data_IF_451980258829
#
_entry.id   IF_451980258829
#
_cell.length_a   1.000
_cell.length_b   1.000
_cell.length_c   1.000
_cell.angle_alpha   90.00
_cell.angle_beta   90.00
_cell.angle_gamma   90.00
#
_symmetry.space_group_name_H-M   'P 1'
#
loop_
_entity.id
_entity.type
_entity.pdbx_description
1 polymer ?
#
# COMPACT_ATOMS: atom_id res chain seq x y z
N UNK A 1 35.25 -12.07 0.47
CA UNK A 1 35.33 -11.07 1.68
C UNK A 1 36.67 -10.85 2.36
N UNK A 2 37.33 -12.23 2.60
CA UNK A 2 38.74 -12.24 3.47
C UNK A 2 39.95 -11.97 2.42
N UNK A 3 39.50 -12.58 1.06
CA UNK A 3 40.67 -12.31 -0.02
C UNK A 3 40.97 -10.89 -0.58
N UNK A 4 38.97 -10.01 -0.69
CA UNK A 4 39.24 -8.86 -1.30
C UNK A 4 39.85 -7.83 0.09
N UNK A 5 39.33 -8.17 1.54
CA UNK A 5 40.24 -7.32 2.48
C UNK A 5 42.16 -7.69 2.36
N UNK A 6 42.61 -8.53 2.05
CA UNK A 6 43.70 -8.73 2.02
C UNK A 6 44.26 -8.17 0.84
N UNK A 7 43.59 -8.70 -0.20
CA UNK A 7 44.10 -8.09 -1.69
C UNK A 7 44.18 -6.20 -1.48
N UNK A 8 43.12 -5.53 -0.69
CA UNK A 8 43.19 -3.96 -0.66
C UNK A 8 44.11 -3.32 0.19
N UNK A 9 44.36 -4.07 1.25
CA UNK A 9 45.28 -3.95 2.41
C UNK A 9 46.74 -4.06 2.01
N UNK A 10 47.05 -5.19 0.73
CA UNK A 10 48.02 -5.74 0.30
C UNK A 10 48.44 -4.08 -0.82
N UNK A 11 47.30 -3.64 -1.27
CA UNK A 11 47.48 -2.52 -2.20
C UNK A 11 47.33 -1.01 -1.68
N UNK A 12 46.77 -0.78 -0.72
CA UNK A 12 47.19 0.46 0.47
C UNK A 12 47.71 0.81 0.98
N UNK A 13 48.47 -0.36 2.09
CA UNK A 13 49.52 -0.62 3.30
C UNK A 13 50.63 -1.45 2.95
N UNK A 14 51.54 -1.21 1.42
CA UNK A 14 52.20 -2.28 1.61
C UNK A 14 53.51 -2.58 2.11
N UNK A 15 53.68 -1.58 2.96
CA UNK A 15 54.71 -1.57 4.12
C UNK A 15 54.00 -1.93 5.53
N UNK A 16 53.02 -2.33 5.96
CA UNK A 16 52.10 -2.44 7.09
C UNK A 16 51.89 -4.55 7.02
N UNK A 17 52.40 -4.85 8.16
CA UNK A 17 51.86 -6.59 8.75
C UNK A 17 50.04 -6.44 8.68
N UNK A 18 49.82 -7.33 7.78
CA UNK A 18 48.85 -7.46 8.27
C UNK A 18 47.84 -6.85 9.55
N UNK A 19 47.20 -6.58 10.11
CA UNK A 19 46.58 -6.08 11.49
C UNK A 19 45.73 -7.59 11.87
N UNK A 20 46.05 -8.08 13.12
CA UNK A 20 45.24 -8.79 13.95
C UNK A 20 43.81 -8.77 13.75
N UNK A 21 43.10 -7.70 13.60
CA UNK A 21 41.55 -7.34 13.39
C UNK A 21 41.38 -6.32 12.79
N UNK A 22 40.54 -6.68 11.66
CA UNK A 22 39.76 -5.47 10.53
C UNK A 22 38.52 -5.89 10.76
N UNK A 23 37.59 -4.63 10.52
CA UNK A 23 36.44 -4.72 11.26
C UNK A 23 35.67 -4.08 10.05
N UNK A 24 34.93 -4.67 8.95
CA UNK A 24 34.24 -4.73 8.07
C UNK A 24 32.62 -4.25 8.44
N UNK A 25 31.78 -3.49 7.82
CA UNK A 25 31.09 -2.41 7.59
C UNK A 25 30.53 -2.26 6.22
N UNK A 26 29.27 -3.33 6.38
CA UNK A 26 28.84 -3.35 4.90
C UNK A 26 27.23 -2.41 5.27
N UNK A 27 26.99 -1.04 4.36
CA UNK A 27 26.47 -0.28 4.51
C UNK A 27 25.56 0.42 3.03
N UNK A 28 24.29 0.26 2.57
CA UNK A 28 23.73 0.84 1.44
C UNK A 28 23.28 2.33 1.64
N UNK A 29 24.18 2.88 2.49
CA UNK A 29 24.24 4.58 2.79
C UNK A 29 25.48 5.01 3.11
N UNK A 30 25.51 6.05 2.23
CA UNK A 30 26.90 6.74 2.18
C UNK A 30 27.80 7.07 3.72
N UNK A 31 28.42 6.92 3.92
CA UNK A 31 29.46 7.07 4.72
C UNK A 31 29.49 8.56 5.62
N UNK A 32 29.16 9.58 5.15
CA UNK A 32 28.85 11.00 5.69
C UNK A 32 26.92 11.08 6.67
N UNK A 33 26.44 10.01 6.56
CA UNK A 33 25.31 9.46 7.78
C UNK A 33 25.99 9.00 8.61
N UNK A 34 26.58 8.30 8.83
CA UNK A 34 27.52 8.17 10.20
C UNK A 34 28.51 8.95 11.22
N UNK A 35 28.49 10.45 10.00
CA UNK A 35 29.27 10.97 11.07
C UNK A 35 28.76 11.35 12.48
N UNK A 36 29.41 11.00 13.75
CA UNK A 36 28.60 11.24 14.90
C UNK A 36 30.05 12.14 15.39
N UNK A 37 29.73 13.13 14.80
CA UNK A 37 30.62 14.56 15.26
C UNK A 37 32.08 14.15 15.79
N UNK A 38 32.64 14.56 17.49
CA UNK A 38 34.00 13.91 17.37
C UNK A 38 34.83 12.75 17.84
N UNK A 39 35.88 12.64 17.35
CA UNK A 39 36.49 11.49 17.52
C UNK A 39 36.37 10.06 16.77
N UNK A 40 35.15 10.68 15.28
CA UNK A 40 35.28 9.08 14.77
C UNK A 40 36.42 9.42 13.58
N UNK A 41 37.04 8.02 14.01
CA UNK A 41 37.83 7.38 12.82
C UNK A 41 37.32 7.47 11.12
N UNK A 42 37.93 8.07 10.41
CA UNK A 42 37.56 7.34 8.73
C UNK A 42 37.53 6.62 8.77
N UNK A 43 36.64 5.38 7.83
CA UNK A 43 36.98 4.04 8.01
C UNK A 43 37.60 4.36 5.70
N UNK A 44 38.20 3.38 5.52
CA UNK A 44 38.22 3.14 4.29
C UNK A 44 37.19 2.59 3.40
N UNK A 45 36.47 3.69 2.42
CA UNK A 45 34.98 3.21 1.63
C UNK A 45 35.22 2.46 0.55
N UNK A 46 35.02 1.32 0.49
CA UNK A 46 34.80 0.45 -0.69
C UNK A 46 33.31 0.93 -1.53
N UNK A 47 33.45 1.31 -2.66
CA UNK A 47 31.96 1.34 -3.07
C UNK A 47 32.21 0.36 -4.51
N UNK A 48 30.66 -0.65 -3.84
CA UNK A 48 30.19 -1.36 -4.94
C UNK A 48 29.59 -1.50 -5.94
N UNK A 49 29.76 -1.18 -7.07
CA UNK A 49 29.10 -0.39 -8.34
C UNK A 49 27.97 -1.32 -8.39
N UNK A 50 27.18 -1.21 -8.67
CA UNK A 50 25.57 -1.97 -9.86
C UNK A 50 26.49 -2.98 -10.82
N UNK A 51 25.85 -3.80 -10.64
CA UNK A 51 25.65 -5.05 -11.73
C UNK A 51 25.71 -4.25 -13.03
N UNK A 52 26.48 -4.35 -14.50
CA UNK A 52 26.04 -3.77 -15.76
C UNK A 52 24.84 -4.87 -16.31
N UNK A 53 24.37 -4.71 -17.04
CA UNK A 53 22.93 -5.78 -17.89
C UNK A 53 23.99 -6.84 -18.14
N UNK A 54 24.96 -6.91 -18.82
CA UNK A 54 25.82 -7.95 -19.30
C UNK A 54 26.24 -8.75 -18.06
N UNK A 55 26.75 -8.21 -17.07
CA UNK A 55 27.11 -8.62 -16.04
C UNK A 55 25.80 -9.73 -15.54
N UNK A 56 24.65 -9.05 -15.27
CA UNK A 56 23.52 -9.69 -14.88
C UNK A 56 23.01 -10.93 -15.42
N UNK A 57 23.25 -10.83 -16.38
CA UNK A 57 22.96 -11.55 -17.63
C UNK A 57 23.88 -13.18 -17.56
N UNK A 58 25.03 -12.81 -17.09
CA UNK A 58 25.99 -13.92 -16.86
C UNK A 58 25.39 -14.46 -15.18
N UNK A 59 25.36 -14.00 -14.38
CA UNK A 59 24.88 -14.13 -13.41
C UNK A 59 23.24 -14.93 -13.09
N UNK A 60 22.74 -14.82 -14.12
CA UNK A 60 21.67 -15.24 -14.06
C UNK A 60 21.54 -16.85 -14.76
N UNK A 61 22.12 -16.18 -16.15
CA UNK A 61 22.91 -18.05 -16.81
C UNK A 61 23.21 -18.86 -16.05
N UNK A 62 24.14 -18.73 -15.35
CA UNK A 62 25.03 -19.10 -14.55
C UNK A 62 24.24 -19.79 -13.43
N UNK A 63 23.44 -19.25 -12.91
CA UNK A 63 22.35 -19.65 -11.76
C UNK A 63 21.48 -20.68 -12.42
N UNK A 64 20.91 -21.13 -13.30
CA UNK A 64 20.08 -22.21 -14.11
C UNK A 64 20.69 -23.53 -13.64
N UNK A 65 19.69 -24.49 -13.42
CA UNK A 65 19.77 -25.66 -13.27
C UNK A 65 20.33 -26.71 -14.50
N UNK A 66 19.99 -26.18 -15.81
CA UNK A 66 20.01 -26.60 -16.51
C UNK A 66 20.71 -25.65 -17.84
N UNK A 67 21.51 -26.44 -18.85
CA UNK A 67 22.36 -25.36 -19.72
C UNK A 67 21.75 -25.79 -20.78
N UNK A 68 20.67 -24.89 -21.26
CA UNK A 68 19.88 -25.14 -22.40
C UNK A 68 20.06 -23.41 -23.18
N UNK A 69 20.63 -23.26 -24.47
CA UNK A 69 20.79 -21.93 -24.90
C UNK A 69 19.11 -21.22 -25.18
N UNK A 70 18.15 -22.00 -25.16
CA UNK A 70 17.04 -21.19 -24.48
C UNK A 70 16.59 -20.35 -23.11
N UNK A 71 17.43 -20.95 -22.26
CA UNK A 71 17.46 -19.99 -20.78
C UNK A 71 18.05 -18.96 -21.59
N UNK A 72 19.08 -18.73 -21.97
CA UNK A 72 19.90 -17.58 -22.25
C UNK A 72 19.16 -16.22 -22.45
N UNK A 73 18.68 -16.62 -24.18
CA UNK A 73 17.42 -15.97 -25.09
C UNK A 73 16.57 -15.58 -23.93
N UNK A 74 15.55 -16.60 -22.83
CA UNK A 74 14.67 -16.05 -22.14
C UNK A 74 15.09 -15.16 -20.88
N UNK A 75 16.47 -15.14 -20.33
CA UNK A 75 17.22 -13.90 -19.84
C UNK A 75 17.15 -13.02 -20.44
N UNK A 76 17.51 -12.69 -21.43
CA UNK A 76 17.50 -11.45 -22.43
C UNK A 76 16.12 -10.82 -22.33
N UNK A 77 15.15 -11.76 -22.64
CA UNK A 77 14.02 -11.62 -22.63
C UNK A 77 13.69 -10.75 -21.64
N UNK A 78 13.80 -11.62 -20.42
CA UNK A 78 13.21 -10.79 -19.06
C UNK A 78 13.98 -9.58 -18.58
N UNK A 79 15.28 -9.54 -18.86
CA UNK A 79 15.96 -8.09 -18.56
C UNK A 79 15.42 -7.35 -19.56
N UNK A 80 15.27 -7.41 -20.61
CA UNK A 80 14.96 -6.26 -21.46
C UNK A 80 13.11 -6.02 -21.26
N UNK A 81 12.42 -6.70 -20.25
CA UNK A 81 11.60 -6.22 -19.50
C UNK A 81 11.38 -5.46 -18.17
N UNK A 82 12.34 -6.44 -17.12
CA UNK A 82 12.35 -6.52 -16.15
C UNK A 82 13.32 -4.61 -15.52
N UNK A 83 14.75 -4.98 -16.10
CA UNK A 83 15.69 -4.06 -15.85
C UNK A 83 15.14 -2.85 -15.69
N UNK A 84 13.91 -2.21 -16.69
CA UNK A 84 13.28 -0.37 -16.11
C UNK A 84 12.77 -0.46 -14.51
N UNK A 85 12.43 -1.67 -13.94
CA UNK A 85 11.46 -1.77 -13.03
C UNK A 85 12.82 -2.22 -11.38
N UNK A 86 13.05 -3.50 -11.52
CA UNK A 86 14.30 -3.78 -10.93
C UNK A 86 15.96 -4.23 -11.38
N UNK A 87 16.24 -3.80 -10.72
CA UNK A 87 17.92 -4.18 -10.73
C UNK A 87 18.55 -5.15 -9.33
N UNK A 88 17.88 -5.66 -8.84
CA UNK A 88 18.53 -6.38 -7.58
C UNK A 88 18.15 -8.10 -8.35
N UNK A 89 19.64 -8.28 -7.71
CA UNK A 89 19.82 -9.66 -8.37
C UNK A 89 18.81 -10.39 -8.00
N UNK A 90 18.62 -10.68 -6.48
CA UNK A 90 17.57 -11.73 -5.98
C UNK A 90 16.28 -11.58 -6.63
N UNK A 91 15.89 -10.52 -7.06
CA UNK A 91 14.52 -10.47 -7.03
C UNK A 91 14.32 -11.01 -9.01
N UNK A 92 15.19 -10.43 -9.97
CA UNK A 92 15.89 -10.99 -10.69
C UNK A 92 15.86 -12.75 -10.54
N UNK A 93 16.47 -13.09 -9.79
CA UNK A 93 16.83 -14.94 -10.06
C UNK A 93 15.03 -15.78 -9.61
N UNK A 94 14.63 -14.83 -8.70
CA UNK A 94 13.51 -15.18 -8.69
C UNK A 94 12.28 -15.32 -9.47
N UNK A 95 12.39 -13.91 -9.98
CA UNK A 95 11.81 -14.06 -11.60
C UNK A 95 12.04 -14.89 -12.37
N UNK A 96 12.92 -14.91 -12.61
CA UNK A 96 13.66 -16.04 -13.50
C UNK A 96 13.17 -17.68 -13.53
N UNK A 97 13.32 -18.06 -12.24
CA UNK A 97 12.30 -19.48 -11.72
C UNK A 97 11.04 -19.53 -11.87
N UNK A 98 10.21 -18.37 -11.46
CA UNK A 98 9.02 -18.00 -11.40
C UNK A 98 8.43 -18.44 -12.74
N UNK A 99 9.06 -17.61 -13.86
CA UNK A 99 8.27 -17.41 -15.19
C UNK A 99 8.75 -18.41 -15.68
N UNK A 100 9.46 -18.98 -15.63
CA UNK A 100 10.62 -20.33 -16.55
C UNK A 100 9.72 -21.40 -16.96
N UNK A 101 8.59 -21.84 -16.04
CA UNK A 101 7.96 -22.36 -16.31
C UNK A 101 6.76 -22.19 -17.19
N UNK A 102 6.30 -21.44 -17.53
CA UNK A 102 5.11 -20.62 -18.25
C UNK A 102 6.05 -20.29 -19.54
N UNK A 103 7.16 -19.86 -19.62
CA UNK A 103 8.42 -19.64 -20.90
C UNK A 103 8.09 -20.68 -21.38
N UNK A 104 8.22 -22.09 -20.72
CA UNK A 104 8.71 -23.30 -21.56
C UNK A 104 7.60 -24.18 -22.21
N UNK A 105 6.14 -23.70 -21.30
CA UNK A 105 4.97 -24.55 -21.75
C UNK A 105 4.37 -24.41 -23.28
N UNK A 106 4.87 -23.31 -23.80
CA UNK A 106 3.80 -22.77 -25.19
C UNK A 106 4.76 -23.34 -26.38
N UNK A 107 6.40 -23.60 -25.59
CA UNK A 107 7.21 -24.75 -27.00
C UNK A 107 7.09 -25.82 -26.65
N UNK A 108 6.90 -26.50 -25.17
CA UNK A 108 6.91 -27.88 -25.13
C UNK A 108 5.69 -28.21 -25.54
N UNK A 109 4.13 -27.35 -26.00
CA UNK A 109 2.73 -27.53 -26.29
C UNK A 109 3.38 -27.50 -27.96
N UNK A 110 4.44 -26.80 -29.04
CA UNK A 110 4.03 -26.93 -30.26
C UNK A 110 3.59 -25.76 -31.04
N UNK A 111 2.80 -24.68 -29.90
CA UNK A 111 2.29 -23.53 -29.99
C UNK A 111 3.25 -22.57 -30.94
N UNK A 112 4.80 -22.44 -30.30
CA UNK A 112 5.89 -21.74 -30.81
C UNK A 112 6.98 -22.58 -31.47
N UNK A 113 7.69 -22.49 -32.62
CA UNK A 113 8.99 -22.74 -32.61
C UNK A 113 10.02 -22.39 -31.45
N UNK A 114 10.64 -23.62 -31.16
CA UNK A 114 11.78 -22.96 -30.60
C UNK A 114 12.78 -22.06 -31.14
N UNK A 115 12.88 -22.18 -32.50
CA UNK A 115 13.52 -20.75 -33.12
C UNK A 115 12.61 -19.28 -32.95
N UNK A 116 11.27 -19.63 -33.29
CA UNK A 116 10.81 -18.37 -33.13
C UNK A 116 11.15 -17.32 -31.75
N UNK A 117 11.99 -16.35 -31.76
CA UNK A 117 12.49 -15.31 -30.86
C UNK A 117 11.10 -14.27 -30.80
N UNK A 118 11.14 -14.07 -31.88
CA UNK A 118 9.51 -12.75 -31.31
C UNK A 118 8.27 -13.67 -31.19
N UNK A 119 7.68 -15.01 -31.38
CA UNK A 119 6.56 -15.50 -31.17
C UNK A 119 6.75 -16.08 -29.15
N UNK A 120 8.00 -16.41 -29.16
CA UNK A 120 8.01 -16.22 -27.36
C UNK A 120 8.02 -15.28 -26.55
N UNK A 121 8.37 -14.08 -27.31
CA UNK A 121 8.39 -13.15 -26.60
C UNK A 121 6.90 -12.39 -26.32
N UNK A 122 6.57 -12.49 -27.61
CA UNK A 122 4.45 -12.11 -27.21
C UNK A 122 3.67 -12.68 -26.43
N UNK A 123 4.03 -14.48 -26.18
CA UNK A 123 3.32 -15.59 -25.71
C UNK A 123 3.72 -15.22 -23.79
N UNK A 124 4.93 -15.07 -23.67
CA UNK A 124 5.76 -14.39 -22.62
C UNK A 124 5.34 -13.23 -21.77
N UNK A 125 5.52 -12.14 -22.76
CA UNK A 125 5.41 -10.72 -22.51
C UNK A 125 3.95 -10.47 -21.15
N UNK A 126 2.66 -10.70 -21.59
CA UNK A 126 1.75 -10.50 -20.71
C UNK A 126 1.90 -11.20 -18.96
N UNK A 127 2.33 -12.49 -18.88
CA UNK A 127 2.62 -13.18 -17.87
C UNK A 127 4.13 -12.07 -17.13
N UNK A 128 5.05 -12.34 -17.49
CA UNK A 128 5.85 -11.43 -17.13
C UNK A 128 5.67 -10.04 -16.75
N UNK A 129 4.69 -9.36 -17.21
CA UNK A 129 3.96 -7.92 -17.09
C UNK A 129 3.15 -8.07 -15.48
N UNK A 130 2.53 -8.89 -15.49
CA UNK A 130 1.88 -9.57 -14.64
C UNK A 130 2.75 -10.14 -13.30
N UNK A 131 3.54 -10.95 -13.54
CA UNK A 131 5.06 -11.09 -12.16
C UNK A 131 5.42 -9.67 -11.88
N UNK A 132 5.34 -9.05 -12.92
CA UNK A 132 6.36 -7.80 -12.53
C UNK A 132 5.53 -6.78 -11.45
N UNK A 133 4.25 -6.61 -11.88
CA UNK A 133 3.15 -5.77 -10.88
C UNK A 133 3.48 -6.54 -9.46
N UNK A 134 3.69 -7.76 -8.85
CA UNK A 134 3.92 -8.50 -8.09
C UNK A 134 5.01 -8.80 -7.33
N UNK A 135 6.14 -8.78 -7.66
CA UNK A 135 7.52 -9.18 -8.16
C UNK A 135 7.83 -9.22 -6.37
N UNK A 136 7.58 -8.01 -5.53
CA UNK A 136 8.02 -8.13 -4.25
C UNK A 136 7.10 -8.90 -3.24
N UNK A 137 5.94 -8.81 -4.06
CA UNK A 137 4.69 -9.44 -2.96
C UNK A 137 5.12 -10.73 -2.71
N UNK A 138 6.12 -11.39 -3.45
CA UNK A 138 6.24 -12.82 -3.32
C UNK A 138 4.76 -13.69 -3.73
N UNK A 139 4.37 -14.11 -4.86
CA UNK A 139 2.96 -14.39 -4.35
C UNK A 139 3.50 -16.18 -4.20
N UNK A 140 2.60 -16.61 -3.10
CA UNK A 140 3.37 -18.09 -3.32
C UNK A 140 2.65 -18.53 -4.37
N UNK A 141 3.80 -19.46 -4.86
CA UNK A 141 3.41 -20.52 -5.56
C UNK A 141 2.65 -21.34 -5.06
N UNK A 142 1.34 -21.06 -5.26
CA UNK A 142 -0.29 -22.34 -5.21
C UNK A 142 0.56 -23.78 -5.68
N UNK A 143 1.22 -23.94 -5.04
CA UNK A 143 1.23 -25.52 -5.39
C UNK A 143 0.14 -26.10 -5.21
N UNK A 144 -1.27 -25.48 -4.79
CA UNK A 144 -2.33 -25.98 -4.67
C UNK A 144 -3.15 -26.16 -6.11
N UNK A 145 -2.46 -25.55 -7.35
CA UNK A 145 -3.26 -25.38 -8.64
C UNK A 145 -2.86 -26.33 -9.26
N UNK A 146 -1.29 -27.03 -9.11
CA UNK A 146 -0.80 -28.15 -9.96
C UNK A 146 -1.91 -29.82 -9.89
N UNK A 147 -2.84 -29.43 -8.86
CA UNK A 147 -3.45 -31.17 -8.96
C UNK A 147 -4.97 -30.59 -9.97
N UNK A 148 -4.98 -30.14 -10.95
CA UNK A 148 -6.42 -30.00 -11.50
C UNK A 148 -5.88 -30.19 -12.79
N UNK A 149 -5.09 -30.95 -13.38
CA UNK A 149 -4.69 -31.23 -14.65
C UNK A 149 -5.24 -32.65 -14.93
N UNK A 150 -6.25 -32.91 -14.75
CA UNK A 150 -7.11 -34.73 -15.68
C UNK A 150 -8.63 -34.63 -15.55
N UNK A 151 -8.71 -33.60 -16.49
CA UNK A 151 -9.68 -34.35 -17.21
C UNK A 151 -10.80 -32.73 -18.17
N UNK A 152 -10.07 -33.12 -19.39
CA UNK A 152 -10.58 -32.33 -20.50
C UNK A 152 -12.16 -31.83 -20.32
N UNK A 153 -12.20 -30.31 -21.12
CA UNK A 153 -12.86 -29.72 -22.39
C UNK A 153 -12.25 -28.04 -22.66
N UNK A 154 -12.02 -27.30 -23.52
CA UNK A 154 -12.09 -26.13 -24.22
C UNK A 154 -13.41 -25.37 -23.46
N UNK A 155 -13.45 -24.34 -23.01
CA UNK A 155 -13.81 -23.28 -23.18
C UNK A 155 -12.79 -22.01 -22.38
N UNK A 156 -13.06 -21.30 -23.59
CA UNK A 156 -12.09 -20.03 -23.03
C UNK A 156 -12.28 -19.55 -21.21
N UNK A 157 -11.47 -19.15 -20.34
CA UNK A 157 -11.63 -18.48 -19.65
C UNK A 157 -11.04 -17.67 -19.27
N UNK A 158 -10.32 -16.41 -19.83
CA UNK A 158 -9.94 -15.64 -19.59
C UNK A 158 -9.29 -15.33 -18.24
N UNK A 159 -8.34 -16.17 -17.76
CA UNK A 159 -7.75 -16.22 -16.61
C UNK A 159 -7.48 -14.70 -16.14
N UNK A 160 -8.48 -13.94 -15.45
CA UNK A 160 -8.28 -12.96 -14.78
C UNK A 160 -7.16 -12.93 -14.22
N UNK A 161 -6.51 -11.47 -14.01
CA UNK A 161 -5.46 -11.22 -13.02
C UNK A 161 -6.30 -11.55 -11.47
N UNK A 162 -5.21 -12.13 -11.06
CA UNK A 162 -5.65 -12.30 -9.61
C UNK A 162 -6.00 -10.83 -8.79
N UNK A 163 -7.48 -10.63 -8.70
CA UNK A 163 -8.06 -9.65 -8.40
C UNK A 163 -7.82 -9.93 -6.87
N UNK A 164 -7.31 -8.70 -6.62
CA UNK A 164 -7.23 -8.29 -5.11
C UNK A 164 -8.29 -8.09 -4.53
N UNK A 165 -9.08 -9.40 -4.74
CA UNK A 165 -10.90 -9.65 -4.66
C UNK A 165 -11.01 -8.57 -3.16
N UNK A 166 -11.73 -7.96 -3.90
CA UNK A 166 -12.41 -6.80 -2.79
C UNK A 166 -12.36 -7.38 -1.54
N UNK A 167 -12.02 -7.14 -0.39
CA UNK A 167 -12.05 -7.95 0.93
C UNK A 167 -13.47 -7.26 1.29
N UNK A 168 -13.94 -7.73 0.99
CA UNK A 168 -15.57 -7.95 1.71
C UNK A 168 -15.34 -7.74 3.26
N UNK A 169 -14.97 -6.73 3.56
CA UNK A 169 -14.87 -6.48 5.26
C UNK A 169 -16.38 -6.79 5.86
N UNK A 170 -16.24 -7.18 6.30
CA UNK A 170 -17.72 -7.80 7.16
C UNK A 170 -17.97 -7.28 8.16
N UNK A 171 -18.39 -5.95 8.46
CA UNK A 171 -18.61 -4.94 9.58
C UNK A 171 -20.30 -5.08 10.28
N UNK A 172 -20.26 -4.80 11.71
CA UNK A 172 -21.41 -4.62 12.32
C UNK A 172 -22.01 -3.46 11.93
N UNK A 173 -23.92 -3.23 11.25
CA UNK A 173 -24.48 -3.02 11.04
C UNK A 173 -23.96 -0.82 10.94
N UNK A 174 -24.01 -0.71 12.03
CA UNK A 174 -23.42 0.98 12.74
C UNK A 174 -22.25 0.88 12.25
N UNK A 175 -21.05 0.26 12.49
CA UNK A 175 -19.80 0.10 12.25
C UNK A 175 -19.54 0.61 10.65
N UNK A 176 -20.57 -0.14 9.67
CA UNK A 176 -20.28 0.09 8.35
C UNK A 176 -20.50 1.82 8.16
N UNK A 177 -21.98 2.40 8.97
CA UNK A 177 -21.83 3.61 9.02
C UNK A 177 -21.14 4.75 9.57
N UNK A 178 -20.26 4.56 10.55
CA UNK A 178 -19.75 5.42 11.33
C UNK A 178 -18.39 5.22 10.41
N UNK A 179 -17.82 4.10 9.48
CA UNK A 179 -17.19 4.27 8.94
C UNK A 179 -17.10 5.26 7.70
N UNK A 180 -17.93 5.15 6.63
CA UNK A 180 -18.41 5.65 5.84
C UNK A 180 -18.61 7.47 5.77
N UNK A 181 -19.87 7.31 7.01
CA UNK A 181 -19.43 8.76 7.78
C UNK A 181 -17.75 9.42 8.52
N UNK A 182 -16.89 8.45 8.77
CA UNK A 182 -15.67 8.99 9.14
C UNK A 182 -15.15 9.27 7.99
N UNK A 183 -15.21 8.46 6.76
CA UNK A 183 -14.20 8.65 5.33
C UNK A 183 -14.87 10.46 5.03
N UNK A 184 -16.34 10.22 4.70
CA UNK A 184 -16.75 11.66 4.70
C UNK A 184 -16.31 12.39 5.57
N UNK A 185 -16.21 12.54 6.48
CA UNK A 185 -15.60 13.59 7.27
C UNK A 185 -14.24 14.12 6.85
N UNK A 186 -13.32 12.92 6.52
CA UNK A 186 -11.93 12.77 6.35
C UNK A 186 -11.33 13.88 4.91
N UNK A 187 -12.25 13.07 4.12
CA UNK A 187 -11.79 13.68 2.85
C UNK A 187 -12.89 15.12 2.39
N UNK A 188 -13.85 15.69 3.23
CA UNK A 188 -14.65 16.57 2.91
C UNK A 188 -14.32 18.25 3.80
N UNK A 189 -14.10 18.93 3.73
CA UNK A 189 -14.23 20.00 4.66
C UNK A 189 -15.34 20.39 5.54
N UNK A 190 -14.97 20.78 6.68
CA UNK A 190 -16.32 21.15 7.72
C UNK A 190 -17.43 22.19 6.96
N UNK A 191 -17.15 22.97 5.86
CA UNK A 191 -17.70 24.00 5.34
C UNK A 191 -18.80 23.24 4.72
N UNK A 192 -18.69 22.26 3.71
CA UNK A 192 -19.70 21.60 2.75
C UNK A 192 -20.27 20.16 3.55
N UNK A 193 -20.39 20.02 4.77
CA UNK A 193 -21.40 19.13 5.82
C UNK A 193 -22.85 19.66 5.35
N UNK A 194 -22.92 20.81 5.52
CA UNK A 194 -24.18 21.26 5.36
C UNK A 194 -24.74 21.30 4.51
N UNK A 195 -24.18 21.21 3.10
CA UNK A 195 -24.83 21.52 1.65
C UNK A 195 -25.21 20.10 1.42
N UNK A 196 -24.34 18.70 1.78
CA UNK A 196 -24.65 17.52 1.67
C UNK A 196 -24.93 16.86 2.59
N UNK A 197 -25.44 16.99 3.65
CA UNK A 197 -26.06 16.39 4.86
C UNK A 197 -27.54 16.98 5.48
N UNK A 198 -27.68 18.41 5.04
CA UNK A 198 -28.90 18.67 5.37
C UNK A 198 -29.78 18.94 4.59
N UNK A 199 -30.90 17.99 4.83
CA UNK A 199 -32.02 18.41 3.92
C UNK A 199 -32.65 19.55 3.47
N UNK A 200 -32.86 19.75 2.50
CA UNK A 200 -33.44 21.63 2.91
C UNK A 200 -32.41 22.78 2.53
N UNK A 201 -31.22 22.74 2.37
CA UNK A 201 -30.08 24.14 2.32
C UNK A 201 -30.93 24.90 1.97
N UNK A 202 -31.07 26.43 2.71
CA UNK A 202 -31.42 27.22 2.09
C UNK A 202 -31.13 27.92 0.84
N UNK A 203 -31.04 29.21 0.04
CA UNK A 203 -30.47 29.60 -1.17
C UNK A 203 -29.14 30.22 -0.19
N UNK A 204 -27.93 29.48 -1.20
CA UNK A 204 -26.06 29.54 -0.88
C UNK A 204 -26.12 31.42 -1.01
N UNK A 205 -25.40 32.42 -0.84
CA UNK A 205 -25.42 33.40 -1.04
C UNK A 205 -24.08 33.32 -1.96
N UNK A 206 -24.16 34.11 -2.94
CA UNK A 206 -22.84 34.63 -3.50
C UNK A 206 -21.91 34.67 -3.48
N UNK A 207 -21.65 34.96 -2.07
CA UNK A 207 -20.17 34.91 -1.85
C UNK A 207 -19.15 33.49 -1.33
N UNK A 208 -20.57 32.89 -0.68
CA UNK A 208 -19.79 31.57 -0.64
C UNK A 208 -19.56 30.57 -1.64
N UNK A 209 -20.70 30.62 -2.85
CA UNK A 209 -20.50 30.14 -4.26
C UNK A 209 -19.17 30.70 -4.79
N UNK A 210 -18.52 31.89 -4.68
CA UNK A 210 -17.33 32.40 -5.20
C UNK A 210 -16.12 31.60 -4.44
N UNK A 211 -16.11 31.28 -3.17
CA UNK A 211 -15.43 30.84 -2.35
C UNK A 211 -15.21 29.16 -2.37
N UNK A 212 -16.14 28.75 -2.85
CA UNK A 212 -16.11 27.36 -3.01
C UNK A 212 -15.82 26.89 -4.58
N UNK A 213 -15.83 27.84 -5.34
CA UNK A 213 -15.39 27.64 -6.58
C UNK A 213 -13.61 27.68 -6.31
N UNK A 214 -13.32 27.97 -5.68
CA UNK A 214 -11.63 27.90 -5.30
C UNK A 214 -11.30 27.19 -4.81
N UNK A 215 -12.42 26.24 -4.07
CA UNK A 215 -12.17 25.22 -2.96
C UNK A 215 -12.16 23.53 -4.27
N UNK A 216 -12.52 23.57 -5.25
CA UNK A 216 -13.50 22.93 -6.45
C UNK A 216 -12.07 22.49 -6.85
N UNK A 217 -11.38 23.44 -6.90
CA UNK A 217 -10.02 23.14 -7.78
C UNK A 217 -8.45 22.19 -7.05
N UNK A 218 -9.16 21.87 -5.78
CA UNK A 218 -8.58 21.00 -5.12
C UNK A 218 -8.86 19.46 -4.92
N UNK A 219 -8.37 18.75 -5.19
CA UNK A 219 -8.55 16.97 -4.62
C UNK A 219 -8.08 16.60 -3.81
N UNK A 220 -9.60 17.07 -2.51
CA UNK A 220 -9.07 16.11 -1.50
C UNK A 220 -8.28 14.64 -1.52
N UNK A 221 -8.06 14.18 -2.07
CA UNK A 221 -8.30 12.92 -2.29
C UNK A 221 -6.49 12.58 -2.39
N UNK A 222 -5.98 13.79 -2.97
CA UNK A 222 -4.59 13.82 -3.10
C UNK A 222 -3.62 14.38 -2.11
N UNK A 223 -4.28 15.30 -1.08
CA UNK A 223 -3.66 15.92 -0.18
C UNK A 223 -3.74 14.79 1.31
N UNK A 224 -4.93 13.92 0.95
CA UNK A 224 -4.91 12.96 2.21
C UNK A 224 -5.79 13.03 2.94
N UNK A 225 -5.97 12.18 4.24
CA UNK A 225 -7.45 12.28 4.84
C UNK A 225 -7.33 13.28 6.31
N UNK A 226 -7.90 14.39 6.47
CA UNK A 226 -7.83 15.62 7.38
C UNK A 226 -8.33 14.66 9.09
N UNK A 227 -7.93 15.34 9.93
CA UNK A 227 -8.27 15.24 11.04
C UNK A 227 -9.92 15.64 11.16
N UNK A 228 -10.75 15.05 12.17
CA UNK A 228 -11.87 15.68 12.37
C UNK A 228 -11.93 15.12 14.02
N UNK A 229 -13.07 16.15 14.56
CA UNK A 229 -13.56 15.57 15.82
C UNK A 229 -14.93 14.60 16.28
N UNK A 230 -14.37 13.80 17.25
CA UNK A 230 -15.36 12.78 17.39
C UNK A 230 -17.14 12.87 17.34
N UNK A 231 -17.31 14.80 17.22
CA UNK A 231 -18.60 15.41 17.58
C UNK A 231 -19.07 15.01 16.03
N UNK A 232 -18.31 15.45 14.98
CA UNK A 232 -18.50 16.08 13.72
C UNK A 232 -18.57 14.28 13.22
N UNK A 233 -17.96 12.94 13.56
CA UNK A 233 -18.22 11.84 13.41
C UNK A 233 -19.54 11.29 13.55
N UNK A 234 -20.30 12.08 14.89
CA UNK A 234 -21.49 11.69 15.15
C UNK A 234 -22.52 12.47 14.65
N UNK A 235 -22.10 13.95 14.31
CA UNK A 235 -23.48 14.39 13.34
C UNK A 235 -23.51 14.23 11.60
N UNK A 236 -22.57 13.66 11.30
CA UNK A 236 -22.69 13.18 10.15
C UNK A 236 -23.19 11.70 9.78
N UNK A 237 -22.84 10.66 10.89
CA UNK A 237 -23.23 9.51 11.06
C UNK A 237 -24.87 9.30 11.13
N UNK A 238 -25.61 10.58 12.14
CA UNK A 238 -26.36 10.47 12.49
C UNK A 238 -27.28 11.19 11.23
N UNK A 239 -26.98 12.03 10.36
CA UNK A 239 -27.23 12.82 9.10
C UNK A 239 -27.29 11.39 7.98
N UNK A 240 -26.44 11.08 7.81
CA UNK A 240 -26.37 9.37 6.99
C UNK A 240 -27.68 8.51 7.38
N UNK A 241 -27.69 8.17 8.53
CA UNK A 241 -28.77 7.29 9.53
C UNK A 241 -30.71 7.96 8.94
N UNK A 242 -30.59 9.12 9.07
CA UNK A 242 -31.68 10.06 8.80
C UNK A 242 -32.23 9.89 7.70
N UNK A 243 -31.08 9.89 6.49
CA UNK A 243 -31.62 9.76 5.21
C UNK A 243 -32.28 8.41 4.82
N UNK A 244 -31.56 7.69 5.42
CA UNK A 244 -31.49 5.97 4.80
C UNK A 244 -32.72 5.66 5.48
N UNK A 245 -32.68 5.48 7.24
CA UNK A 245 -33.92 5.00 7.81
C UNK A 245 -34.84 6.22 8.01
N UNK A 246 -36.22 6.05 7.22
CA UNK A 246 -37.35 6.92 7.68
C UNK A 246 -37.47 6.80 8.90
N UNK A 247 -37.36 5.76 10.23
CA UNK A 247 -37.53 6.07 11.35
C UNK A 247 -37.41 7.66 11.93
N UNK A 248 -38.32 7.70 12.31
CA UNK A 248 -38.71 9.83 13.03
C UNK A 248 -37.14 9.90 14.38
N UNK A 249 -37.48 8.76 15.48
CA UNK A 249 -36.19 8.82 16.29
C UNK A 249 -35.32 7.67 15.55
N UNK A 250 -33.92 9.00 15.87
CA UNK A 250 -32.37 8.31 15.74
C UNK A 250 -31.91 7.40 16.93
N UNK A 251 -31.29 6.44 17.13
CA UNK A 251 -30.81 5.69 18.21
C UNK A 251 -30.23 6.66 18.85
N UNK A 252 -29.67 6.47 20.68
CA UNK A 252 -29.46 7.06 21.73
C UNK A 252 -27.83 6.42 21.89
N UNK A 253 -27.31 7.70 21.78
CA UNK A 253 -26.29 7.94 22.07
C UNK A 253 -25.35 7.22 23.05
N UNK A 254 -25.47 5.63 22.87
CA UNK A 254 -24.72 4.40 24.20
C UNK A 254 -23.60 4.08 24.10
N UNK A 255 -22.96 4.16 25.07
CA UNK A 255 -21.38 3.82 25.50
C UNK A 255 -21.35 2.50 24.43
N UNK A 256 -22.03 1.88 24.19
CA UNK A 256 -22.17 1.04 22.71
C UNK A 256 -21.18 1.30 21.69
N UNK A 257 -22.39 2.71 21.50
CA UNK A 257 -21.75 3.17 19.75
C UNK A 257 -21.02 4.05 19.85
N UNK A 258 -20.54 4.55 20.84
CA UNK A 258 -18.81 4.96 21.55
C UNK A 258 -18.00 3.96 21.50
N UNK A 259 -17.98 3.09 22.11
CA UNK A 259 -17.30 1.99 21.71
C UNK A 259 -16.98 1.00 20.65
N UNK A 260 -18.01 1.39 19.51
CA UNK A 260 -17.70 0.94 17.85
C UNK A 260 -16.53 2.10 17.53
N UNK A 261 -16.80 3.07 17.89
CA UNK A 261 -15.05 4.22 16.87
C UNK A 261 -14.32 3.34 17.71
N UNK A 262 -14.21 2.74 19.18
CA UNK A 262 -12.70 2.66 19.43
C UNK A 262 -12.67 1.37 18.92
N UNK A 263 -13.39 0.83 18.53
CA UNK A 263 -13.15 -1.25 17.54
C UNK A 263 -12.52 -0.28 16.52
N UNK A 264 -13.09 0.05 15.66
CA UNK A 264 -12.62 0.58 14.32
C UNK A 264 -11.46 1.61 14.41
N UNK A 265 -10.87 2.06 15.45
CA UNK A 265 -9.77 2.26 15.59
C UNK A 265 -8.66 1.52 15.79
N UNK A 266 -9.00 0.53 17.08
CA UNK A 266 -8.27 -1.09 16.74
C UNK A 266 -7.96 -1.78 15.82
N UNK A 267 -8.83 -1.66 14.80
CA UNK A 267 -8.95 -2.46 13.49
C UNK A 267 -8.05 -1.78 12.74
N UNK A 268 -7.30 -0.44 12.92
CA UNK A 268 -6.96 0.26 12.21
C UNK A 268 -7.55 1.01 10.92
N UNK A 269 -9.06 0.79 10.91
CA UNK A 269 -9.99 1.40 10.04
C UNK A 269 -9.82 3.18 10.22
N UNK A 270 -9.86 3.50 11.44
CA UNK A 270 -9.74 4.63 11.69
C UNK A 270 -8.40 4.94 12.67
N UNK A 271 -7.90 6.12 12.49
CA UNK A 271 -6.68 6.47 13.73
C UNK A 271 -6.61 8.11 13.93
N UNK A 272 -6.39 7.43 15.24
CA UNK A 272 -6.94 9.16 16.38
C UNK A 272 -5.45 9.67 16.06
N UNK A 273 -5.41 10.84 16.20
CA UNK A 273 -3.98 11.35 15.99
C UNK A 273 -3.34 12.09 17.05
N UNK A 274 -3.50 11.10 18.25
CA UNK A 274 -2.69 11.27 19.89
C UNK A 274 -2.96 9.93 19.89
N UNK A 275 -1.61 9.37 20.01
CA UNK A 275 -0.91 7.85 20.29
C UNK A 275 -1.80 7.42 21.46
N UNK A 276 -1.81 8.26 22.58
CA UNK A 276 -2.45 7.93 24.03
C UNK A 276 -4.04 7.40 23.82
N UNK A 277 -4.74 7.90 22.69
CA UNK A 277 -6.15 7.21 22.42
C UNK A 277 -5.94 6.25 21.65
N UNK A 278 -5.16 5.68 21.16
CA UNK A 278 -4.81 4.51 19.70
C UNK A 278 -5.20 3.02 20.07
N UNK A 279 -4.29 3.08 21.80
CA UNK A 279 -3.87 2.04 22.86
C UNK A 279 -5.60 1.33 23.31
N UNK A 280 -6.52 1.52 22.72
CA UNK A 280 -7.82 0.99 23.97
C UNK A 280 -7.83 1.40 24.91
N UNK A 281 -7.25 2.33 25.43
CA UNK A 281 -7.25 2.77 27.04
C UNK A 281 -8.10 4.21 27.67
N UNK A 282 -9.20 4.05 26.81
CA UNK A 282 -10.09 5.46 26.75
C UNK A 282 -11.46 4.53 27.58
N UNK A 283 -11.47 3.82 28.11
CA UNK A 283 -12.53 3.47 28.73
C UNK A 283 -12.40 3.43 30.60
N UNK A 284 -11.64 4.05 31.12
CA UNK A 284 -10.94 4.54 32.64
C UNK A 284 -10.03 5.41 32.73
N UNK A 285 -10.05 6.41 32.03
CA UNK A 285 -9.65 8.01 32.95
C UNK A 285 -10.90 8.61 33.23
N UNK A 286 -11.43 8.91 34.29
CA UNK A 286 -12.71 9.85 35.10
C UNK A 286 -12.59 11.12 34.40
N UNK A 287 -13.74 11.54 33.95
CA UNK A 287 -14.14 13.07 33.97
C UNK A 287 -13.37 13.94 34.78
N UNK A 288 -12.60 14.60 33.41
CA UNK A 288 -12.68 16.14 34.37
C UNK A 288 -13.46 17.26 33.83
N UNK A 289 -14.08 17.79 35.32
CA UNK A 289 -14.93 18.88 34.47
C UNK A 289 -14.73 19.66 33.46
N UNK A 290 -15.91 20.27 33.08
CA UNK A 290 -15.34 21.61 32.08
C UNK A 290 -15.38 22.60 32.58
N UNK A 291 -14.16 22.77 33.09
CA UNK A 291 -13.62 24.38 33.53
C UNK A 291 -13.21 25.15 32.50
N UNK A 292 -13.57 26.89 32.52
CA UNK A 292 -13.58 27.53 32.04
C UNK A 292 -11.57 27.41 31.52
N UNK A 293 -10.79 26.53 31.89
CA UNK A 293 -9.32 26.61 31.20
C UNK A 293 -8.95 25.21 30.75
N UNK A 294 -9.92 24.46 30.20
CA UNK A 294 -10.27 22.88 29.29
C UNK A 294 -9.24 23.64 28.02
N UNK A 295 -7.87 23.15 28.38
CA UNK A 295 -7.09 23.80 26.61
C UNK A 295 -7.74 22.97 25.42
N UNK A 296 -8.11 23.50 24.06
CA UNK A 296 -8.74 23.02 23.22
C UNK A 296 -8.35 21.93 22.29
N UNK A 297 -6.87 21.75 22.72
CA UNK A 297 -6.05 20.85 22.19
C UNK A 297 -5.70 19.55 23.10
N UNK A 298 -6.45 19.45 24.42
CA UNK A 298 -6.72 18.45 25.15
C UNK A 298 -7.24 16.75 24.75
N UNK A 299 -6.13 15.99 24.24
CA UNK A 299 -6.52 14.68 23.60
C UNK A 299 -7.56 14.06 24.14
N UNK A 300 -7.84 14.11 25.42
CA UNK A 300 -8.56 12.91 26.48
C UNK A 300 -9.91 13.87 26.66
N UNK A 301 -10.32 15.42 25.96
CA UNK A 301 -11.54 16.06 26.00
C UNK A 301 -11.73 16.37 24.45
N UNK A 302 -11.30 16.37 23.83
CA UNK A 302 -12.10 16.74 22.06
C UNK A 302 -11.01 15.43 21.37
N UNK A 303 -10.93 13.94 21.53
CA UNK A 303 -10.43 13.24 20.61
C UNK A 303 -10.57 13.31 18.72
N UNK A 304 -9.54 13.72 18.26
CA UNK A 304 -9.37 13.75 16.49
C UNK A 304 -9.03 12.72 16.11
N UNK A 305 -9.71 12.41 15.34
CA UNK A 305 -9.63 10.98 14.09
C UNK A 305 -9.41 11.34 12.62
N UNK A 306 -9.02 10.43 12.16
CA UNK A 306 -8.83 10.10 10.67
C UNK A 306 -9.00 8.95 9.86
N UNK A 307 -10.18 8.83 8.82
CA UNK A 307 -10.13 7.73 8.24
C UNK A 307 -8.59 7.03 7.20
N UNK A 308 -8.39 5.77 7.50
CA UNK A 308 -7.61 5.14 6.77
C UNK A 308 -7.98 4.22 5.89
N UNK A 309 -9.25 4.53 5.36
CA UNK A 309 -9.48 3.25 4.30
C UNK A 309 -9.49 4.08 3.12
N UNK A 310 -9.36 3.24 2.23
CA UNK A 310 -9.18 3.55 0.63
C UNK A 310 -10.57 3.44 -0.01
N UNK A 311 -10.48 4.75 -1.15
CA UNK A 311 -11.99 5.18 -1.63
C UNK A 311 -12.78 3.76 -2.33
N UNK A 312 -12.33 2.50 -2.74
CA UNK A 312 -12.51 1.41 -3.03
C UNK A 312 -13.23 0.89 -2.18
N UNK A 313 -12.61 0.54 -0.87
CA UNK A 313 -13.18 -0.30 0.37
C UNK A 313 -14.48 0.36 1.09
N UNK A 314 -14.00 2.20 0.70
CA UNK A 314 -15.47 2.97 0.92
C UNK A 314 -16.54 2.72 0.40
N UNK A 315 -16.30 2.92 -1.18
CA UNK A 315 -17.03 3.03 -1.83
C UNK A 315 -18.54 1.43 -1.50
N UNK A 316 -17.46 0.20 -1.32
CA UNK A 316 -18.01 -1.27 -1.40
C UNK A 316 -18.58 -1.10 -0.02
N UNK A 317 -18.43 -0.96 0.85
CA UNK A 317 -18.89 -0.21 2.20
C UNK A 317 -20.48 -0.04 2.39
N UNK A 318 -20.05 0.95 1.34
CA UNK A 318 -20.78 2.41 1.67
C UNK A 318 -22.29 1.37 0.64
N UNK A 319 -21.84 0.29 -0.55
CA UNK A 319 -23.05 0.11 -1.68
C UNK A 319 -23.89 -0.99 0.28
N UNK A 320 -22.91 -1.77 1.07
CA UNK A 320 -23.59 -2.86 1.63
C UNK A 320 -24.76 -1.83 2.55
N UNK A 321 -24.60 -0.72 2.45
CA UNK A 321 -25.27 0.01 3.34
C UNK A 321 -26.40 1.26 2.59
N UNK A 322 -26.69 0.63 0.91
CA UNK A 322 -27.21 1.67 0.09
C UNK A 322 -26.42 2.72 0.35
N UNK A 323 -25.69 3.40 0.63
CA UNK A 323 -25.57 4.72 0.31
C UNK A 323 -24.89 4.39 -0.93
N UNK A 324 -25.01 6.19 -1.51
CA UNK A 324 -24.33 6.28 -2.77
C UNK A 324 -23.12 7.42 -2.14
N UNK A 325 -22.25 7.05 -1.99
CA UNK A 325 -20.74 7.51 -1.32
C UNK A 325 -20.44 9.21 -2.52
N UNK A 326 -20.59 8.90 -3.39
CA UNK A 326 -19.98 9.77 -4.48
C UNK A 326 -21.20 11.10 -4.30
N UNK A 327 -21.95 10.79 -4.27
CA UNK A 327 -23.15 12.66 -4.08
C UNK A 327 -22.43 12.87 -3.13
N UNK A 328 -22.15 12.18 -1.64
CA UNK A 328 -21.53 13.27 -0.58
C UNK A 328 -20.32 13.48 -0.71
N UNK A 329 -19.43 13.52 -1.10
CA UNK A 329 -18.05 13.90 -1.53
C UNK A 329 -17.71 14.96 -2.66
N UNK A 330 -16.89 16.09 -2.20
CA UNK A 330 -17.16 16.95 -2.88
C UNK A 330 -16.04 16.87 -3.99
N UNK A 331 -15.23 16.18 -4.28
CA UNK A 331 -14.34 15.77 -5.17
C UNK A 331 -15.06 15.23 -6.52
N UNK A 332 -16.25 14.75 -6.60
CA UNK A 332 -17.21 14.03 -7.61
C UNK A 332 -18.48 14.50 -7.89
N UNK A 333 -18.72 15.77 -7.48
CA UNK A 333 -19.91 16.81 -7.68
C UNK A 333 -19.57 18.09 -8.45
#
# INVERSE_FOLDING_TARGET
MDFLVREHMRLMYPSIKPPYIVTLLITSCSWDKFYSGTFATEPTCLYLKAYTREQLMQILTNAAPANFPHYARFIDILLTVCLPVTRNVNELLYLAQYNWGAFNEPVATGMVAADDEWGQYRCALPTLKRSLSTIYLRPELSSFDSSKSHSGTAVGTQSQPAQANASVLELPLYARYLLVAAYIASYNPRTSDKRFLVKNTGKISSRAKHNEKKADHINNHLVGPRLFPLDRLFAIFYALLRLESDTDQPPPLTSLLVGQVAFLSDLGLIAAASGALATGTAACSAAGLPGAYSNPDDPLANPRYRCLVTLETARSVAKSVNINLNQHLLDFV
#
